data_IF_127141721393
#
_entry.id   IF_127141721393
#
_cell.length_a   1.000
_cell.length_b   1.000
_cell.length_c   1.000
_cell.angle_alpha   90.00
_cell.angle_beta   90.00
_cell.angle_gamma   90.00
#
_symmetry.space_group_name_H-M   'P 1'
#
loop_
_entity.id
_entity.type
_entity.pdbx_description
1 polymer ?
#
# COMPACT_ATOMS: atom_id res chain seq x y z
N UNK A 1 23.37 -1.07 0.93
CA UNK A 1 23.42 -1.23 2.21
C UNK A 1 24.35 -2.42 2.44
N UNK A 2 26.03 -1.79 3.64
CA UNK A 2 26.79 -3.00 3.79
C UNK A 2 26.64 -3.71 4.40
N UNK A 3 25.54 -3.53 5.55
CA UNK A 3 25.08 -4.68 6.45
C UNK A 3 24.17 -5.85 5.72
N UNK A 4 23.58 -5.73 4.81
CA UNK A 4 23.42 -6.77 4.11
C UNK A 4 23.90 -7.61 2.67
N UNK A 5 25.01 -6.88 2.55
CA UNK A 5 25.91 -7.20 1.54
C UNK A 5 25.28 -7.23 0.15
N UNK A 6 24.23 -5.77 0.28
CA UNK A 6 23.41 -5.58 -1.08
C UNK A 6 24.37 -4.72 -2.10
N UNK A 7 24.28 -5.32 -3.20
CA UNK A 7 25.02 -4.42 -4.40
C UNK A 7 23.76 -2.98 -4.97
N UNK A 8 24.29 -2.14 -5.74
CA UNK A 8 23.12 -0.55 -6.00
C UNK A 8 22.54 -1.60 -6.95
N UNK A 9 22.87 -2.34 -7.96
CA UNK A 9 22.03 -2.66 -8.91
C UNK A 9 20.78 -3.30 -8.18
N UNK A 10 20.92 -4.46 -6.78
CA UNK A 10 19.98 -5.00 -6.50
C UNK A 10 19.26 -4.24 -5.61
N UNK A 11 19.78 -2.74 -5.19
CA UNK A 11 19.15 -2.02 -4.04
C UNK A 11 18.03 -1.38 -4.81
N UNK A 12 18.47 -0.74 -6.39
CA UNK A 12 17.78 -0.33 -7.02
C UNK A 12 16.43 -1.19 -7.77
N UNK A 13 16.88 -2.64 -7.97
CA UNK A 13 15.85 -3.58 -8.45
C UNK A 13 14.61 -3.41 -7.10
N UNK A 14 14.96 -3.55 -6.19
CA UNK A 14 14.40 -3.09 -4.75
C UNK A 14 13.46 -2.28 -4.66
N UNK A 15 14.08 -1.16 -4.77
CA UNK A 15 13.17 0.29 -4.82
C UNK A 15 12.51 0.68 -6.47
N UNK A 16 13.23 0.17 -7.14
CA UNK A 16 12.75 0.90 -8.43
C UNK A 16 11.79 0.11 -10.12
N UNK A 17 12.75 -0.45 -10.93
CA UNK A 17 11.72 -0.98 -12.01
C UNK A 17 11.19 -2.71 -11.44
N UNK A 18 11.68 -3.26 -10.33
CA UNK A 18 11.01 -4.47 -10.13
C UNK A 18 10.06 -4.05 -9.37
N UNK A 19 9.84 -3.25 -8.69
CA UNK A 19 8.65 -2.94 -7.81
C UNK A 19 7.49 -2.19 -8.60
N UNK A 20 7.91 -1.46 -9.64
CA UNK A 20 7.24 -0.64 -10.48
C UNK A 20 6.50 -2.19 -11.22
N UNK A 21 7.30 -2.54 -11.91
CA UNK A 21 6.30 -3.59 -12.97
C UNK A 21 5.54 -4.57 -11.81
N UNK A 22 5.84 -5.47 -11.00
CA UNK A 22 5.18 -6.05 -9.86
C UNK A 22 3.82 -5.37 -9.86
N UNK A 23 3.61 -3.82 -9.17
CA UNK A 23 2.55 -2.96 -9.06
C UNK A 23 1.82 -3.46 -10.20
N UNK A 24 2.35 -2.71 -10.95
CA UNK A 24 1.72 -3.04 -12.42
C UNK A 24 1.07 -3.92 -12.55
N UNK A 25 1.45 -5.73 -12.86
CA UNK A 25 1.21 -6.46 -12.81
C UNK A 25 -0.54 -7.20 -11.68
N UNK A 26 0.40 -6.79 -10.36
CA UNK A 26 -0.93 -7.38 -9.14
C UNK A 26 -2.11 -6.25 -9.58
N UNK A 27 -2.06 -4.47 -9.29
CA UNK A 27 -2.86 -3.79 -9.40
C UNK A 27 -4.09 -3.87 -10.64
N UNK A 28 -3.59 -4.53 -11.73
CA UNK A 28 -4.76 -5.37 -12.45
C UNK A 28 -6.37 -6.07 -11.53
N UNK A 29 -5.40 -7.04 -11.35
CA UNK A 29 -6.79 -8.18 -10.95
C UNK A 29 -7.20 -7.26 -9.75
N UNK A 30 -6.55 -6.80 -9.16
CA UNK A 30 -6.53 -6.52 -7.46
C UNK A 30 -7.94 -4.62 -8.05
N UNK A 31 -7.55 -4.40 -9.11
CA UNK A 31 -8.56 -3.22 -9.88
C UNK A 31 -9.98 -4.27 -9.93
N UNK A 32 -10.21 -5.33 -11.07
CA UNK A 32 -11.16 -6.20 -11.03
C UNK A 32 -11.87 -6.69 -9.80
N UNK A 33 -10.70 -6.98 -8.61
CA UNK A 33 -11.78 -7.43 -7.80
C UNK A 33 -11.84 -6.16 -7.10
N UNK A 34 -12.09 -4.92 -6.83
CA UNK A 34 -12.41 -3.92 -6.42
C UNK A 34 -13.43 -3.61 -7.72
N UNK A 35 -13.86 -3.60 -8.33
CA UNK A 35 -15.13 -3.54 -9.21
C UNK A 35 -16.50 -4.18 -8.86
N UNK A 36 -16.33 -5.57 -8.06
CA UNK A 36 -17.35 -6.31 -8.10
C UNK A 36 -17.30 -6.56 -6.56
N UNK A 37 -16.02 -6.41 -5.64
CA UNK A 37 -15.92 -6.83 -4.37
C UNK A 37 -16.36 -5.85 -3.34
N UNK A 38 -16.18 -6.01 -2.27
CA UNK A 38 -16.40 -5.01 -1.28
C UNK A 38 -15.54 -3.68 -0.97
N UNK A 39 -15.27 -2.86 -1.36
CA UNK A 39 -13.90 -1.79 -1.72
C UNK A 39 -13.33 -1.72 0.02
N UNK A 40 -14.02 -1.53 0.77
CA UNK A 40 -13.50 -0.73 2.44
C UNK A 40 -12.89 -2.54 3.24
N UNK A 41 -13.46 -3.48 2.51
CA UNK A 41 -12.84 -4.58 2.97
C UNK A 41 -11.54 -5.33 2.22
N UNK A 42 -11.48 -4.71 1.20
CA UNK A 42 -9.90 -5.01 0.02
C UNK A 42 -9.06 -3.82 0.26
N UNK A 43 -9.99 -2.27 0.61
CA UNK A 43 -8.43 -1.29 1.49
C UNK A 43 -7.94 -1.79 2.74
N UNK A 44 -8.74 -2.42 3.54
CA UNK A 44 -8.82 -2.58 4.88
C UNK A 44 -7.54 -3.82 4.55
N UNK A 45 -7.86 -4.79 3.93
CA UNK A 45 -6.93 -6.11 4.06
C UNK A 45 -5.24 -5.62 3.14
N UNK A 46 -5.56 -4.62 2.10
CA UNK A 46 -4.28 -4.00 1.96
C UNK A 46 -3.97 -3.06 2.48
N UNK A 47 -4.11 -2.35 2.71
CA UNK A 47 -3.55 -1.27 4.29
C UNK A 47 -2.66 -1.91 5.27
N UNK A 48 -3.27 -3.22 5.54
CA UNK A 48 -3.20 -4.00 6.75
C UNK A 48 -1.83 -4.92 5.96
N UNK A 49 -2.41 -5.71 4.84
CA UNK A 49 -0.95 -6.29 4.18
C UNK A 49 0.35 -5.19 4.19
N UNK A 50 0.23 -4.49 3.62
CA UNK A 50 1.58 -3.22 3.23
C UNK A 50 2.05 -2.57 4.71
N UNK A 51 1.31 -2.51 5.65
CA UNK A 51 1.92 -2.02 7.00
C UNK A 51 2.74 -3.40 7.73
N UNK A 52 2.06 -4.44 7.52
CA UNK A 52 2.85 -6.02 8.27
C UNK A 52 4.13 -5.97 7.31
N UNK A 53 4.00 -5.79 5.77
CA UNK A 53 5.39 -6.38 5.28
C UNK A 53 6.22 -5.11 5.54
N UNK A 54 5.85 -3.98 5.45
CA UNK A 54 6.67 -3.02 5.87
C UNK A 54 7.76 -3.03 7.06
N UNK A 55 6.75 -3.44 8.40
CA UNK A 55 7.10 -3.93 9.45
C UNK A 55 8.55 -4.85 9.75
N UNK A 56 7.75 -5.94 8.81
CA UNK A 56 8.62 -7.45 8.33
C UNK A 56 10.05 -6.81 7.62
N UNK A 57 10.07 -5.76 7.16
CA UNK A 57 11.34 -5.41 6.65
C UNK A 57 12.50 -5.19 7.51
N UNK A 58 11.67 -4.50 8.89
CA UNK A 58 12.82 -4.11 10.11
C UNK A 58 13.50 -5.72 10.41
N UNK A 59 12.59 -6.76 10.16
CA UNK A 59 13.10 -8.10 10.64
C UNK A 59 14.22 -8.75 9.43
N UNK A 60 14.41 -8.22 8.52
CA UNK A 60 15.27 -9.08 7.25
C UNK A 60 16.60 -9.11 7.74
N UNK A 61 16.71 -10.13 8.23
CA UNK A 61 18.28 -11.11 8.39
C UNK A 61 17.96 -12.68 7.50
N UNK A 62 19.14 -13.39 7.46
CA UNK A 62 19.42 -14.49 7.02
C UNK A 62 18.54 -15.50 8.01
N UNK A 63 17.36 -15.97 7.24
CA UNK A 63 16.52 -16.92 7.64
C UNK A 63 17.04 -18.44 7.43
N UNK A 64 17.43 -19.41 8.39
CA UNK A 64 17.49 -21.19 7.64
C UNK A 64 16.82 -21.75 8.30
N UNK A 65 16.19 -22.40 7.11
CA UNK A 65 15.04 -23.74 7.59
C UNK A 65 15.93 -24.88 7.11
N UNK A 66 16.13 -25.56 8.41
CA UNK A 66 16.55 -26.62 8.02
C UNK A 66 18.05 -27.01 7.50
N UNK A 67 18.29 -27.44 5.83
CA UNK A 67 19.70 -27.56 5.06
C UNK A 67 19.69 -26.01 4.17
N UNK A 68 18.32 -25.06 4.14
CA UNK A 68 17.92 -24.13 2.98
C UNK A 68 18.11 -22.93 3.88
N UNK A 69 19.61 -22.21 3.59
CA UNK A 69 19.91 -20.80 4.14
C UNK A 69 18.97 -19.31 3.05
N UNK A 70 17.90 -19.06 3.76
CA UNK A 70 17.62 -17.73 2.54
C UNK A 70 18.55 -16.19 2.91
N UNK A 71 19.54 -15.92 2.36
CA UNK A 71 19.88 -14.55 2.51
C UNK A 71 19.29 -13.51 2.94
N UNK A 72 19.57 -12.55 3.70
CA UNK A 72 18.37 -11.16 4.49
C UNK A 72 17.87 -10.37 2.99
N UNK A 73 19.05 -10.54 1.85
CA UNK A 73 18.38 -9.73 0.45
C UNK A 73 16.90 -10.59 -0.04
N UNK A 74 16.86 -11.93 -0.17
CA UNK A 74 15.64 -12.15 -0.63
C UNK A 74 14.64 -12.77 0.25
N UNK A 75 14.63 -12.53 1.66
CA UNK A 75 13.54 -11.88 2.42
C UNK A 75 13.01 -10.72 2.79
N UNK A 76 14.07 -9.27 2.56
CA UNK A 76 13.68 -8.25 2.18
C UNK A 76 13.03 -7.98 0.61
N UNK A 77 13.36 -8.37 -0.11
CA UNK A 77 12.49 -8.70 -1.46
C UNK A 77 11.27 -9.09 -1.37
N UNK A 78 10.87 -9.98 -0.86
CA UNK A 78 9.81 -10.88 -0.82
C UNK A 78 8.61 -9.93 0.42
N UNK A 79 9.25 -9.04 1.56
CA UNK A 79 8.43 -8.20 2.06
C UNK A 79 8.32 -6.92 0.66
N UNK A 80 9.00 -6.52 0.25
CA UNK A 80 9.16 -5.56 -0.44
C UNK A 80 8.30 -5.67 -1.60
N UNK A 81 8.26 -7.13 -2.45
CA UNK A 81 6.43 -7.73 -3.06
C UNK A 81 5.86 -7.54 -2.63
N UNK A 82 5.14 -7.94 -0.89
CA UNK A 82 3.83 -7.85 0.03
C UNK A 82 3.63 -6.83 -0.28
N UNK A 83 4.77 -5.29 -0.13
CA UNK A 83 4.16 -4.41 0.30
C UNK A 83 3.49 -3.61 -1.40
N UNK A 84 3.72 -3.88 -1.91
CA UNK A 84 3.86 -3.53 -3.81
C UNK A 84 2.15 -4.06 -3.16
N UNK A 85 1.88 -5.56 -3.38
CA UNK A 85 0.80 -5.92 -3.62
C UNK A 85 -0.52 -5.30 -2.55
N UNK A 86 -0.17 -5.03 -1.40
CA UNK A 86 -0.89 -4.21 -0.75
C UNK A 86 -1.01 -2.42 -0.97
N UNK A 87 0.38 -2.18 -1.64
CA UNK A 87 -0.41 -0.66 -2.14
C UNK A 87 -0.99 -0.65 -3.28
N UNK A 88 -0.89 -1.62 -4.20
CA UNK A 88 -1.36 -1.72 -5.64
C UNK A 88 -2.87 -1.78 -5.22
N UNK A 89 -3.43 -2.39 -4.57
CA UNK A 89 -4.84 -2.16 -4.34
C UNK A 89 -5.53 -1.42 -3.41
N UNK A 90 -4.74 -0.46 -3.23
CA UNK A 90 -5.60 0.32 -2.44
C UNK A 90 -6.18 1.50 -3.56
N UNK A 91 -5.39 2.04 -4.32
CA UNK A 91 -6.53 3.30 -5.28
C UNK A 91 -7.30 3.06 -6.17
N UNK A 92 -7.68 1.83 -7.00
CA UNK A 92 -8.82 1.68 -7.47
C UNK A 92 -9.77 1.73 -6.61
N UNK A 93 -10.10 1.60 -5.61
CA UNK A 93 -10.95 0.88 -4.82
C UNK A 93 -11.00 2.48 -3.76
N UNK A 94 -10.37 3.14 -3.41
CA UNK A 94 -10.09 4.03 -2.88
C UNK A 94 -10.67 5.32 -4.11
N UNK A 95 -10.73 5.24 -5.24
CA UNK A 95 -11.16 6.10 -6.45
C UNK A 95 -12.68 5.81 -6.17
N UNK A 96 -13.22 4.62 -5.93
CA UNK A 96 -14.32 4.18 -6.44
C UNK A 96 -15.03 4.68 -5.50
N UNK A 97 -14.53 4.46 -4.30
CA UNK A 97 -15.39 5.39 -3.00
C UNK A 97 -15.66 6.41 -2.79
N UNK A 98 -14.79 7.20 -3.65
CA UNK A 98 -14.86 8.41 -3.13
C UNK A 98 -15.79 9.27 -4.63
N UNK A 99 -15.93 8.42 -5.68
CA UNK A 99 -17.13 8.78 -6.52
C UNK A 99 -18.35 8.00 -5.92
N UNK A 100 -18.38 7.23 -5.17
CA UNK A 100 -19.57 7.39 -4.74
C UNK A 100 -20.14 7.97 -3.57
N UNK A 101 -19.08 8.71 -2.37
CA UNK A 101 -19.20 9.19 -1.71
C UNK A 101 -19.37 11.16 -2.01
N UNK A 102 -19.40 11.38 -3.21
CA UNK A 102 -18.90 13.05 -3.08
C UNK A 102 -19.98 13.30 -4.91
N UNK A 103 -20.62 14.27 -4.88
CA UNK A 103 -21.75 14.32 -6.09
C UNK A 103 -20.14 15.01 -7.00
N UNK A 104 -21.04 14.59 -8.28
CA UNK A 104 -20.20 14.97 -9.39
C UNK A 104 -19.66 16.78 -9.45
N UNK A 105 -19.40 17.55 -9.04
CA UNK A 105 -18.89 18.52 -9.00
C UNK A 105 -18.08 18.63 -7.72
N UNK A 106 -18.33 17.74 -6.40
CA UNK A 106 -17.18 17.69 -5.57
C UNK A 106 -16.02 16.63 -5.60
N UNK A 107 -16.68 15.89 -6.74
CA UNK A 107 -15.43 14.65 -6.77
C UNK A 107 -14.11 15.26 -7.20
N UNK A 108 -13.54 16.34 -7.79
CA UNK A 108 -12.43 16.71 -8.41
C UNK A 108 -11.47 16.87 -6.99
N UNK A 109 -11.94 17.78 -6.15
CA UNK A 109 -11.73 18.48 -4.93
C UNK A 109 -11.51 17.16 -3.82
N UNK A 110 -12.19 16.35 -3.70
CA UNK A 110 -12.32 15.10 -2.59
C UNK A 110 -10.99 13.89 -3.43
N UNK A 111 -10.47 13.78 -4.66
CA UNK A 111 -9.19 13.43 -5.38
C UNK A 111 -8.50 14.59 -5.21
N UNK A 112 -8.56 15.45 -4.91
CA UNK A 112 -7.37 16.12 -4.49
C UNK A 112 -6.74 16.52 -3.14
N UNK A 113 -7.57 16.55 -2.29
CA UNK A 113 -7.35 16.13 -1.28
C UNK A 113 -6.60 14.26 -0.85
N UNK A 114 -7.59 13.65 -1.40
CA UNK A 114 -7.05 12.60 -1.22
C UNK A 114 -5.14 11.94 -1.97
N UNK A 115 -5.06 12.83 -3.48
CA UNK A 115 -3.94 13.06 -3.76
C UNK A 115 -3.10 13.80 -2.88
N UNK A 116 -3.32 14.97 -2.21
CA UNK A 116 -2.34 15.64 -0.92
C UNK A 116 -1.70 14.47 -0.03
N UNK A 117 -2.55 13.31 0.57
CA UNK A 117 -2.55 12.90 1.33
C UNK A 117 -0.99 11.71 0.74
N UNK A 118 -0.98 11.47 -0.35
CA UNK A 118 0.05 10.48 -1.11
C UNK A 118 1.30 11.41 -0.49
N UNK A 119 1.27 12.26 -1.26
CA UNK A 119 2.63 13.52 -1.34
C UNK A 119 3.02 13.60 0.12
N UNK A 120 2.12 14.03 0.89
CA UNK A 120 2.28 14.50 2.49
C UNK A 120 2.85 13.48 3.06
N UNK A 121 2.38 12.46 2.96
CA UNK A 121 2.52 10.92 3.57
C UNK A 121 3.72 10.18 3.32
N UNK A 122 4.38 10.70 1.86
CA UNK A 122 6.10 10.77 1.53
C UNK A 122 7.07 10.95 1.80
N UNK A 123 6.29 12.85 2.11
CA UNK A 123 7.39 13.41 2.67
C UNK A 123 7.65 13.25 4.48
N UNK A 124 6.48 12.85 5.02
CA UNK A 124 6.56 12.81 6.51
C UNK A 124 7.10 11.43 6.11
N UNK A 125 6.89 10.09 5.60
CA UNK A 125 7.67 8.76 6.05
C UNK A 125 9.39 8.78 5.79
N UNK A 126 9.65 10.19 5.09
CA UNK A 126 11.03 10.37 4.52
C UNK A 126 11.81 11.49 5.91
N UNK A 127 11.02 11.97 6.10
CA UNK A 127 11.51 12.96 7.66
C UNK A 127 11.83 11.90 8.95
N UNK A 128 10.66 11.19 8.89
CA UNK A 128 10.57 10.29 10.20
C UNK A 128 11.45 8.98 10.19
N UNK A 129 11.51 8.38 8.96
CA UNK A 129 12.33 7.67 8.48
C UNK A 129 13.93 7.91 8.73
N UNK A 130 14.04 8.88 8.29
CA UNK A 130 15.76 9.57 8.00
C UNK A 130 15.83 9.72 9.43
N UNK A 131 15.28 10.60 10.38
CA UNK A 131 15.44 11.28 11.48
C UNK A 131 15.37 9.45 12.91
N UNK A 132 14.71 8.35 12.31
CA UNK A 132 14.74 7.32 13.14
C UNK A 132 16.24 6.53 12.90
N UNK A 133 16.42 6.43 11.70
CA UNK A 133 17.62 6.06 11.09
C UNK A 133 18.77 6.60 11.49
N UNK A 134 18.99 7.90 11.83
CA UNK A 134 19.85 8.52 12.41
C UNK A 134 19.96 8.29 13.83
N UNK A 135 19.45 8.26 14.54
CA UNK A 135 18.76 7.93 16.20
C UNK A 135 18.63 6.65 16.23
N UNK A 136 18.85 5.98 15.66
CA UNK A 136 18.16 4.28 16.20
C UNK A 136 18.84 3.81 14.85
N UNK A 137 18.38 2.77 14.21
CA UNK A 137 18.72 2.56 13.22
C UNK A 137 17.81 1.91 11.90
N UNK A 138 18.07 1.62 10.81
CA UNK A 138 17.07 1.35 9.70
C UNK A 138 15.84 0.67 9.85
N UNK A 139 16.25 -0.53 10.74
CA UNK A 139 14.87 -1.63 11.51
C UNK A 139 13.95 -0.85 11.94
N UNK A 140 14.62 -0.25 12.87
CA UNK A 140 13.93 0.46 13.88
C UNK A 140 12.74 1.96 12.82
N UNK A 141 13.28 2.45 12.12
CA UNK A 141 12.90 3.02 11.33
C UNK A 141 11.45 2.25 10.56
N UNK A 142 11.56 0.91 9.78
CA UNK A 142 10.44 0.08 9.04
C UNK A 142 9.53 -0.31 10.40
N UNK A 143 9.96 -0.48 11.48
CA UNK A 143 8.45 -0.61 12.64
C UNK A 143 8.12 0.79 12.86
N UNK A 144 8.54 1.71 13.27
CA UNK A 144 8.25 3.11 13.22
C UNK A 144 6.76 3.48 11.84
N UNK A 145 7.07 3.59 11.22
CA UNK A 145 6.56 3.51 10.28
C UNK A 145 5.35 2.24 9.17
N UNK A 146 5.88 1.27 9.88
CA UNK A 146 4.71 -0.15 9.31
C UNK A 146 4.15 -0.25 10.17
N UNK A 147 4.24 -0.25 11.77
CA UNK A 147 3.09 -0.71 12.79
C UNK A 147 2.00 0.28 12.63
N UNK A 148 1.87 1.99 13.08
CA UNK A 148 1.05 2.75 13.14
C UNK A 148 -0.50 2.33 11.91
N UNK A 149 0.67 1.93 10.72
CA UNK A 149 -0.58 1.47 9.47
C UNK A 149 -1.49 0.52 9.98
N UNK A 150 -1.25 -0.49 10.48
CA UNK A 150 -2.37 -1.53 11.00
C UNK A 150 -2.90 -0.72 12.49
N UNK A 151 -2.96 0.45 12.87
CA UNK A 151 -4.36 1.09 13.75
C UNK A 151 -5.02 1.58 12.71
N UNK A 152 -4.44 2.17 11.58
CA UNK A 152 -4.75 2.89 10.54
C UNK A 152 -6.36 2.09 9.96
N UNK A 153 -5.58 0.61 9.37
CA UNK A 153 -5.97 -0.41 8.69
C UNK A 153 -7.30 -0.81 9.50
N UNK A 154 -7.50 -0.55 11.21
CA UNK A 154 -8.26 -0.90 11.79
C UNK A 154 -9.34 -0.01 11.93
N UNK A 155 -8.87 1.30 12.10
CA UNK A 155 -9.95 2.31 12.33
C UNK A 155 -10.40 2.74 10.88
N UNK A 156 -9.88 2.39 9.94
CA UNK A 156 -10.61 2.56 8.78
C UNK A 156 -11.63 1.72 8.32
N UNK A 157 -11.37 0.49 8.59
CA UNK A 157 -12.41 -0.43 8.68
C UNK A 157 -13.80 0.07 9.66
N UNK A 158 -13.52 0.41 10.82
CA UNK A 158 -14.37 1.01 11.82
C UNK A 158 -15.28 1.91 11.62
N UNK A 159 -14.62 3.27 10.49
CA UNK A 159 -15.24 4.55 10.63
C UNK A 159 -15.55 4.95 9.08
N UNK A 160 -15.37 3.97 8.05
CA UNK A 160 -15.46 4.06 6.59
C UNK A 160 -16.71 2.75 6.85
N UNK A 161 -17.90 3.41 5.90
CA UNK A 161 -18.76 2.63 5.36
C UNK A 161 -18.65 1.62 3.87
N UNK A 162 -19.45 1.00 3.49
CA UNK A 162 -19.69 0.86 1.99
C UNK A 162 -20.50 1.43 1.32
N UNK A 163 -20.88 2.26 0.38
CA UNK A 163 -21.72 3.02 -0.26
C UNK A 163 -22.15 1.82 -1.16
N UNK A 164 -23.33 2.08 -1.26
CA UNK A 164 -24.41 1.51 -2.56
C UNK A 164 -23.32 2.20 -3.98
N UNK A 165 -23.31 1.04 -5.08
CA UNK A 165 -22.41 1.81 -5.86
C UNK A 165 -23.27 2.62 -6.78
N UNK A 166 -22.79 3.66 -7.46
CA UNK A 166 -23.22 5.01 -8.11
C UNK A 166 -24.05 5.37 -7.15
N UNK A 167 -24.00 5.99 -5.90
CA UNK A 167 -24.74 6.50 -4.73
C UNK A 167 -24.98 7.92 -5.00
N UNK A 168 -23.76 9.03 -5.78
CA UNK A 168 -24.11 9.99 -5.52
C UNK A 168 -24.40 10.28 -7.11
N UNK A 169 -24.27 8.86 -8.08
CA UNK A 169 -25.10 9.33 -9.64
C UNK A 169 -26.53 9.87 -10.12
N UNK A 170 -26.54 11.01 -11.18
CA UNK A 170 -27.61 11.60 -11.17
C UNK A 170 -28.52 10.56 -11.77
N UNK A 171 -30.30 10.66 -11.27
CA UNK A 171 -30.96 10.14 -11.61
C UNK A 171 -31.37 9.82 -12.85
N UNK A 172 -31.45 8.62 -13.39
CA UNK A 172 -31.47 8.17 -14.65
C UNK A 172 -29.89 7.84 -15.47
N UNK A 173 -29.37 7.68 -14.78
CA UNK A 173 -27.75 7.17 -15.37
C UNK A 173 -27.94 5.97 -14.90
N UNK A 174 -28.44 4.83 -15.75
CA UNK A 174 -28.14 3.16 -16.03
C UNK A 174 -27.26 3.00 -15.08
N UNK A 175 -26.64 2.52 -14.38
CA UNK A 175 -25.32 1.29 -14.42
C UNK A 175 -25.16 0.83 -15.90
N UNK A 176 -23.92 1.31 -16.22
CA UNK A 176 -23.05 0.73 -17.25
C UNK A 176 -23.24 -0.87 -16.78
N UNK A 177 -23.73 -1.57 -17.33
CA UNK A 177 -23.74 -2.97 -17.65
C UNK A 177 -22.06 -3.33 -17.71
N UNK A 178 -21.55 -3.91 -17.07
CA UNK A 178 -19.99 -3.93 -17.10
C UNK A 178 -19.81 -5.63 -17.39
N UNK A 179 -19.03 -5.29 -18.59
CA UNK A 179 -18.62 -6.23 -19.42
C UNK A 179 -17.42 -6.44 -19.08
#
# INVERSE_FOLDING_TARGET
VPELGISDTQFGLLTGFGFAVLYTIVGIPLARLADTGHRVWIMTICIALWSLMTALCGLSTEVTIGSITIGAFWVLLMCRVGVGVGEAGCTPPANSLIADYFTPPERSQALGVYAMGVTLGGMFANLIGGWVTDAFDWRTAFFVVGLPGLLIAAIFKMTVKEPPRGYTDPVGTTPKERV
#
